data_IF_788729333746
#
_entry.id   IF_788729333746
#
_cell.length_a   1.000
_cell.length_b   1.000
_cell.length_c   1.000
_cell.angle_alpha   90.00
_cell.angle_beta   90.00
_cell.angle_gamma   90.00
#
_symmetry.space_group_name_H-M   'P 1'
#
loop_
_entity.id
_entity.type
_entity.pdbx_description
1 polymer ?
#
# COMPACT_ATOMS: atom_id res chain seq x y z
N UNK A 1 -15.79 -11.71 14.32
CA UNK A 1 -14.49 -11.76 14.72
C UNK A 1 -14.13 -12.26 16.29
N UNK A 2 -14.68 -11.41 16.40
CA UNK A 2 -14.29 -11.12 18.26
C UNK A 2 -14.43 -12.79 19.04
N UNK A 3 -15.48 -13.45 18.57
CA UNK A 3 -15.59 -14.87 19.38
C UNK A 3 -14.26 -15.87 18.88
N UNK A 4 -13.68 -16.15 17.44
CA UNK A 4 -12.62 -16.55 17.34
C UNK A 4 -11.34 -16.32 18.26
N UNK A 5 -11.05 -15.21 18.42
CA UNK A 5 -9.75 -14.33 19.12
C UNK A 5 -9.66 -14.50 21.07
N UNK A 6 -11.39 -15.17 21.29
CA UNK A 6 -11.17 -15.38 22.51
C UNK A 6 -11.02 -16.65 22.81
N UNK A 7 -10.97 -17.76 21.86
CA UNK A 7 -10.90 -19.44 22.05
C UNK A 7 -9.71 -19.33 21.87
N UNK A 8 -8.62 -19.65 20.89
CA UNK A 8 -7.31 -19.66 20.48
C UNK A 8 -6.34 -19.62 21.93
N UNK A 9 -6.31 -18.91 22.96
CA UNK A 9 -5.33 -18.48 24.07
C UNK A 9 -5.84 -19.49 25.01
N UNK A 10 -6.96 -19.19 25.44
CA UNK A 10 -7.67 -20.67 26.60
C UNK A 10 -7.37 -21.88 25.75
N UNK A 11 -7.31 -22.36 24.42
CA UNK A 11 -7.00 -23.57 24.04
C UNK A 11 -5.77 -23.93 24.08
N UNK A 12 -5.08 -23.24 23.61
CA UNK A 12 -3.65 -23.83 24.07
C UNK A 12 -3.31 -24.14 25.56
N UNK A 13 -3.79 -23.46 26.42
CA UNK A 13 -3.66 -22.98 27.93
C UNK A 13 -4.35 -25.14 28.30
N UNK A 14 -5.72 -24.89 27.49
CA UNK A 14 -6.55 -26.10 27.77
C UNK A 14 -5.93 -27.60 27.23
N UNK A 15 -5.71 -27.08 26.29
CA UNK A 15 -4.79 -28.48 25.31
C UNK A 15 -3.53 -29.40 26.18
N UNK A 16 -2.70 -27.79 27.34
CA UNK A 16 -1.87 -28.49 28.03
C UNK A 16 -2.04 -29.70 28.87
N UNK A 17 -3.06 -29.70 29.32
CA UNK A 17 -3.78 -30.65 30.28
C UNK A 17 -4.17 -31.84 29.61
N UNK A 18 -4.51 -31.91 28.21
CA UNK A 18 -4.95 -33.37 27.60
C UNK A 18 -3.64 -33.83 26.98
N UNK A 19 -2.62 -33.01 26.96
CA UNK A 19 -1.53 -33.45 26.38
C UNK A 19 -0.49 -34.33 27.34
N UNK A 20 -0.95 -34.05 28.33
CA UNK A 20 0.23 -34.79 29.62
C UNK A 20 -0.43 -36.59 29.55
N UNK A 21 -1.19 -36.56 28.62
CA UNK A 21 -2.15 -38.33 28.82
C UNK A 21 -1.62 -39.09 27.63
N UNK A 22 -0.93 -38.23 26.82
CA UNK A 22 -0.18 -38.74 25.50
C UNK A 22 1.11 -39.95 25.92
N UNK A 23 1.81 -39.52 26.89
CA UNK A 23 3.59 -40.49 27.53
C UNK A 23 3.15 -42.19 27.40
N UNK A 24 2.47 -42.70 26.66
CA UNK A 24 2.13 -43.69 26.32
C UNK A 24 3.04 -44.70 24.59
N UNK A 25 3.47 -43.62 23.96
CA UNK A 25 4.34 -44.29 23.31
C UNK A 25 5.81 -44.54 23.25
N UNK A 26 6.73 -44.92 22.02
CA UNK A 26 7.96 -45.20 22.03
C UNK A 26 8.89 -43.52 21.88
N UNK A 27 7.73 -42.68 21.91
CA UNK A 27 8.29 -41.56 21.28
C UNK A 27 7.09 -39.80 21.97
N UNK A 28 8.13 -39.15 21.72
CA UNK A 28 7.35 -37.69 22.56
C UNK A 28 6.35 -37.22 21.66
N UNK A 29 5.03 -36.81 21.58
CA UNK A 29 4.01 -36.45 20.36
C UNK A 29 3.91 -35.25 20.25
N UNK A 30 4.30 -34.73 21.64
CA UNK A 30 4.38 -32.93 21.29
C UNK A 30 5.69 -31.96 21.40
N UNK A 31 6.07 -31.36 20.90
CA UNK A 31 7.00 -29.72 21.43
C UNK A 31 6.36 -28.42 20.95
N UNK A 32 6.40 -27.85 21.96
CA UNK A 32 6.75 -26.30 22.17
C UNK A 32 7.52 -25.59 22.01
N UNK A 33 7.87 -24.81 21.23
CA UNK A 33 9.25 -23.62 20.71
C UNK A 33 8.71 -22.49 21.68
N UNK A 34 9.36 -21.42 21.84
CA UNK A 34 9.05 -19.67 22.17
C UNK A 34 10.38 -19.33 21.59
N UNK A 35 10.83 -18.69 20.77
CA UNK A 35 11.92 -17.48 20.37
C UNK A 35 11.49 -15.97 19.15
N UNK A 36 12.49 -16.02 19.21
CA UNK A 36 12.58 -14.73 18.04
C UNK A 36 12.42 -15.12 16.65
N UNK A 37 11.75 -14.27 15.49
CA UNK A 37 11.27 -14.35 14.55
C UNK A 37 12.11 -12.85 14.06
N UNK A 38 12.98 -13.10 12.88
CA UNK A 38 13.54 -12.12 12.37
C UNK A 38 13.09 -12.08 11.05
N UNK A 39 12.51 -11.35 10.16
CA UNK A 39 11.49 -11.81 9.30
C UNK A 39 12.37 -9.91 8.19
N UNK A 40 12.89 -11.24 6.96
CA UNK A 40 13.23 -9.73 6.16
C UNK A 40 12.54 -9.90 4.93
N UNK A 41 11.18 -9.16 3.93
CA UNK A 41 10.63 -8.87 3.01
C UNK A 41 12.27 -9.07 1.98
N UNK A 42 11.63 -9.57 0.90
CA UNK A 42 12.09 -9.54 -0.54
C UNK A 42 12.01 -9.06 -1.54
N UNK A 43 10.87 -9.13 -1.56
CA UNK A 43 9.95 -8.37 -2.31
C UNK A 43 10.09 -7.03 -3.16
N UNK A 44 9.76 -6.25 -4.05
CA UNK A 44 10.46 -5.19 -4.29
C UNK A 44 8.96 -4.12 -5.13
N UNK A 45 9.07 -2.73 -5.15
CA UNK A 45 8.14 -2.06 -5.00
C UNK A 45 7.74 -2.50 -6.65
N UNK A 46 6.11 -2.77 -6.94
CA UNK A 46 5.14 -2.47 -8.05
C UNK A 46 4.81 -1.32 -8.92
N UNK A 47 4.93 -1.10 -9.54
CA UNK A 47 3.52 0.06 -10.48
C UNK A 47 2.28 0.07 -9.54
N UNK A 48 1.80 1.66 -9.04
CA UNK A 48 0.76 2.08 -8.96
C UNK A 48 -0.32 2.28 -10.05
N UNK A 49 -1.65 1.96 -10.12
CA UNK A 49 -2.52 1.63 -11.29
C UNK A 49 -3.27 3.12 -10.52
N UNK A 50 -3.90 3.90 -10.90
CA UNK A 50 -4.75 5.08 -10.29
C UNK A 50 -5.77 5.18 -11.56
N UNK A 51 -7.23 5.36 -11.06
CA UNK A 51 -7.99 5.81 -11.53
C UNK A 51 -8.66 7.12 -10.72
N UNK A 52 -9.90 8.39 -11.10
CA UNK A 52 -10.29 9.21 -10.24
C UNK A 52 -11.69 9.44 -11.12
N UNK A 53 -12.36 9.84 -10.47
CA UNK A 53 -13.65 10.51 -10.92
C UNK A 53 -13.85 11.46 -11.97
N UNK A 54 -12.72 11.53 -12.48
CA UNK A 54 -12.72 12.71 -14.00
C UNK A 54 -13.07 11.76 -15.20
N UNK A 55 -14.14 11.85 -16.04
CA UNK A 55 -13.97 11.30 -16.91
C UNK A 55 -12.86 11.69 -18.30
N UNK A 56 -11.88 10.84 -19.07
CA UNK A 56 -11.14 11.17 -19.98
C UNK A 56 -11.79 12.20 -20.90
N UNK A 57 -11.45 13.16 -21.56
CA UNK A 57 -12.04 13.82 -22.34
C UNK A 57 -13.52 14.80 -21.66
N UNK A 58 -13.92 14.57 -20.72
CA UNK A 58 -15.12 15.05 -20.10
C UNK A 58 -14.56 17.36 -20.31
N UNK A 59 -15.71 17.46 -19.89
CA UNK A 59 -16.28 19.34 -20.35
C UNK A 59 -16.19 19.72 -19.13
N UNK A 60 -15.32 19.77 -18.25
CA UNK A 60 -15.68 20.59 -17.18
C UNK A 60 -15.63 21.93 -17.18
N UNK A 61 -15.94 22.58 -16.47
CA UNK A 61 -16.49 24.42 -15.77
C UNK A 61 -14.75 24.64 -15.33
N UNK A 62 -13.91 25.83 -16.13
CA UNK A 62 -12.56 25.98 -16.07
C UNK A 62 -12.46 26.95 -14.55
N UNK A 63 -13.64 27.84 -14.69
CA UNK A 63 -13.50 29.17 -13.06
C UNK A 63 -12.76 29.90 -13.12
N UNK A 64 -11.71 29.88 -12.29
CA UNK A 64 -10.44 30.68 -11.48
C UNK A 64 -9.35 29.63 -11.52
N UNK A 65 -7.99 30.28 -12.53
CA UNK A 65 -6.51 29.93 -12.76
C UNK A 65 -6.04 30.88 -12.82
N UNK A 66 -4.79 30.29 -12.29
CA UNK A 66 -3.37 31.19 -12.06
C UNK A 66 -2.68 31.66 -13.03
N UNK A 67 -2.99 33.04 -13.21
CA UNK A 67 -2.49 33.18 -14.88
C UNK A 67 -1.11 32.81 -15.27
N UNK A 68 -0.14 32.83 -14.43
CA UNK A 68 1.28 32.17 -15.05
C UNK A 68 1.01 30.52 -15.27
N UNK A 69 -0.20 29.70 -14.94
CA UNK A 69 0.05 28.61 -15.32
C UNK A 69 -0.60 28.19 -16.58
N UNK A 70 -1.01 29.77 -17.14
CA UNK A 70 -1.64 29.53 -18.67
C UNK A 70 -0.25 30.00 -19.62
N UNK A 71 0.76 30.58 -19.18
CA UNK A 71 1.67 31.03 -19.98
C UNK A 71 2.95 29.93 -19.59
N UNK A 72 2.77 29.43 -18.94
CA UNK A 72 4.37 28.28 -18.71
C UNK A 72 3.89 27.11 -18.86
N UNK A 73 2.27 27.07 -18.74
CA UNK A 73 1.73 24.79 -19.00
C UNK A 73 1.25 24.66 -20.19
N UNK A 74 0.86 26.13 -21.51
CA UNK A 74 0.68 26.71 -23.08
C UNK A 74 1.12 25.96 -23.57
N UNK A 75 0.96 24.94 -24.49
CA UNK A 75 1.50 24.49 -25.97
C UNK A 75 1.06 25.06 -27.35
N UNK A 76 0.04 26.21 -27.24
CA UNK A 76 0.07 26.49 -28.55
C UNK A 76 -0.92 28.06 -28.01
N UNK A 77 -0.02 28.68 -27.20
CA UNK A 77 -0.30 29.80 -26.43
C UNK A 77 -0.09 31.38 -27.93
N UNK A 78 0.51 30.97 -28.56
CA UNK A 78 0.85 31.85 -29.65
C UNK A 78 0.58 31.54 -30.82
N UNK A 79 -0.16 30.71 -31.06
CA UNK A 79 -1.24 30.59 -32.01
C UNK A 79 -2.37 31.22 -31.35
N UNK A 80 -2.99 30.37 -30.30
CA UNK A 80 -4.68 31.18 -29.98
C UNK A 80 -4.16 32.75 -30.16
N UNK A 81 -2.83 33.14 -29.29
CA UNK A 81 -3.11 34.19 -29.17
C UNK A 81 -3.11 35.31 -30.09
N UNK A 82 -2.61 34.52 -31.37
CA UNK A 82 -2.80 35.27 -32.83
C UNK A 82 -4.21 34.90 -33.71
N UNK A 83 -4.83 33.94 -32.88
CA UNK A 83 -5.99 33.61 -33.31
C UNK A 83 -7.19 35.04 -33.64
N UNK A 84 -7.47 35.87 -32.99
CA UNK A 84 -8.36 37.29 -32.73
C UNK A 84 -7.44 37.75 -32.06
N UNK A 85 -8.22 38.94 -32.11
CA UNK A 85 -7.57 40.31 -32.07
C UNK A 85 -8.19 40.30 -29.95
N UNK A 86 -9.41 40.05 -29.81
CA UNK A 86 -10.10 39.76 -28.77
C UNK A 86 -8.77 38.65 -27.86
N UNK A 87 -8.44 37.53 -28.49
CA UNK A 87 -7.22 36.63 -27.64
C UNK A 87 -6.27 37.80 -27.79
N UNK A 88 -5.58 38.47 -28.44
CA UNK A 88 -4.28 39.58 -28.23
C UNK A 88 -4.36 40.16 -27.02
N UNK A 89 -5.38 41.27 -26.84
CA UNK A 89 -6.35 41.56 -25.78
C UNK A 89 -5.94 40.82 -24.69
N UNK A 90 -6.71 39.62 -24.65
CA UNK A 90 -6.57 39.12 -23.13
C UNK A 90 -5.75 38.68 -22.80
N UNK A 91 -4.80 38.25 -23.82
CA UNK A 91 -3.39 37.47 -23.45
C UNK A 91 -2.11 38.62 -22.53
N UNK A 92 -2.17 39.65 -23.77
CA UNK A 92 -1.77 40.79 -23.13
C UNK A 92 -2.55 41.74 -21.94
N UNK A 93 -3.02 41.89 -21.71
CA UNK A 93 -3.56 42.21 -20.25
C UNK A 93 -3.37 41.58 -19.14
N UNK A 94 -3.63 39.93 -19.21
CA UNK A 94 -3.17 39.00 -18.61
C UNK A 94 -1.70 38.96 -18.16
N UNK A 95 -0.87 39.30 -19.41
CA UNK A 95 0.62 39.17 -18.86
C UNK A 95 0.98 40.43 -17.86
N UNK A 96 0.29 41.86 -18.47
CA UNK A 96 0.80 42.76 -17.83
C UNK A 96 0.21 43.05 -16.26
N UNK A 97 -0.71 41.81 -16.01
CA UNK A 97 -1.13 42.13 -14.83
C UNK A 97 0.03 41.13 -13.51
N UNK A 98 0.08 39.86 -14.20
CA UNK A 98 1.32 39.09 -13.81
C UNK A 98 2.52 39.98 -14.02
N UNK A 99 2.50 40.81 -14.78
CA UNK A 99 4.10 41.79 -14.36
C UNK A 99 3.61 42.50 -13.30
N UNK A 100 2.78 43.05 -12.36
CA UNK A 100 2.44 43.37 -11.36
C UNK A 100 2.25 43.38 -10.06
N UNK A 101 1.64 41.47 -10.05
CA UNK A 101 1.31 40.27 -9.23
C UNK A 101 1.63 38.81 -10.21
N UNK A 102 2.83 38.02 -9.40
CA UNK A 102 3.26 36.62 -9.78
C UNK A 102 1.94 35.96 -9.28
N UNK A 103 1.66 35.97 -8.56
CA UNK A 103 0.04 35.60 -7.84
C UNK A 103 -1.47 35.60 -8.72
N UNK A 104 -1.40 36.31 -9.96
CA UNK A 104 -2.54 36.80 -10.26
C UNK A 104 -3.45 35.66 -10.92
N UNK A 105 -4.63 35.71 -10.56
CA UNK A 105 -5.99 34.96 -11.15
C UNK A 105 -6.56 35.29 -12.09
N UNK A 106 -6.25 34.71 -13.26
CA UNK A 106 -7.57 34.91 -14.11
C UNK A 106 -8.74 34.18 -13.68
N UNK A 107 -10.04 34.97 -13.66
CA UNK A 107 -10.99 34.36 -13.92
C UNK A 107 -12.07 34.21 -15.13
N UNK A 108 -12.02 32.87 -15.19
CA UNK A 108 -12.71 32.19 -16.71
C UNK A 108 -13.83 31.74 -16.48
N UNK A 109 -14.63 32.18 -15.17
CA UNK A 109 -15.94 31.14 -15.39
C UNK A 109 -16.79 31.37 -16.59
N UNK A 110 -17.83 30.90 -16.75
CA UNK A 110 -18.74 30.52 -17.71
C UNK A 110 -17.77 29.64 -19.09
N UNK A 111 -16.75 29.15 -18.92
CA UNK A 111 -15.74 28.92 -19.76
C UNK A 111 -15.49 27.06 -19.82
N UNK A 112 -15.27 26.35 -20.24
CA UNK A 112 -14.77 25.06 -19.99
C UNK A 112 -14.16 24.65 -20.90
N UNK A 113 -13.65 23.16 -20.44
CA UNK A 113 -12.36 22.93 -20.99
C UNK A 113 -12.09 20.89 -20.89
N UNK A 114 -12.15 20.45 -22.10
CA UNK A 114 -11.91 18.91 -21.98
C UNK A 114 -10.48 18.22 -21.29
N UNK A 115 -10.59 17.66 -20.01
CA UNK A 115 -9.45 17.31 -19.21
C UNK A 115 -9.07 15.63 -19.44
N UNK A 116 -8.22 15.62 -19.99
CA UNK A 116 -7.39 14.16 -20.42
C UNK A 116 -6.20 13.47 -19.30
N UNK A 117 -5.77 12.51 -19.25
CA UNK A 117 -4.89 12.35 -18.89
C UNK A 117 -4.59 12.14 -17.11
N UNK A 118 -6.10 11.92 -16.68
CA UNK A 118 -6.46 11.93 -15.53
C UNK A 118 -7.29 11.17 -14.97
N UNK A 119 -7.92 10.56 -15.91
CA UNK A 119 -8.87 9.29 -15.82
C UNK A 119 -8.20 8.01 -15.11
N UNK A 120 -7.24 7.70 -15.87
CA UNK A 120 -6.60 6.11 -15.39
C UNK A 120 -4.93 6.39 -16.01
N UNK A 121 -4.07 5.80 -15.06
CA UNK A 121 -2.83 6.13 -15.36
C UNK A 121 -2.15 5.22 -14.08
N UNK A 122 -0.82 4.98 -15.00
CA UNK A 122 0.51 4.22 -14.11
C UNK A 122 1.54 5.20 -13.47
N UNK A 123 2.31 4.25 -12.34
CA UNK A 123 3.27 5.16 -11.97
C UNK A 123 4.27 4.28 -11.60
N UNK A 124 5.61 4.27 -12.09
CA UNK A 124 6.33 3.55 -11.53
C UNK A 124 6.74 3.84 -9.69
N UNK A 125 5.76 3.61 -9.08
CA UNK A 125 6.01 4.25 -7.54
C UNK A 125 5.17 2.87 -6.60
N UNK A 126 6.11 2.49 -5.92
CA UNK A 126 5.00 1.50 -5.05
C UNK A 126 5.55 1.21 -3.53
N UNK A 127 4.91 -0.20 -3.06
CA UNK A 127 5.53 -0.02 -1.46
C UNK A 127 6.27 -1.12 -1.33
N UNK A 128 7.40 -1.12 -0.48
CA UNK A 128 8.22 -2.27 -0.02
C UNK A 128 7.87 -2.47 1.78
N UNK A 129 8.03 -3.74 2.05
CA UNK A 129 7.76 -4.40 3.34
C UNK A 129 9.37 -4.07 4.26
N UNK A 130 9.43 -3.09 5.60
CA UNK A 130 10.82 -3.09 5.90
C UNK A 130 11.01 -4.69 6.53
N UNK A 131 12.39 -4.71 7.45
CA UNK A 131 12.99 -5.47 7.97
C UNK A 131 11.66 -5.43 9.70
N UNK A 132 11.56 -6.76 10.10
CA UNK A 132 10.65 -7.25 11.42
C UNK A 132 11.21 -7.82 12.13
N UNK A 133 11.19 -7.69 13.57
CA UNK A 133 11.19 -8.69 14.80
C UNK A 133 10.45 -9.31 15.30
N UNK A 134 10.00 -10.35 15.54
CA UNK A 134 8.71 -10.56 16.66
C UNK A 134 8.67 -12.00 17.82
N UNK A 135 7.74 -12.18 18.39
CA UNK A 135 8.18 -13.19 18.87
C UNK A 135 7.61 -14.15 18.43
N UNK A 136 7.57 -15.61 17.87
CA UNK A 136 6.92 -17.02 17.49
C UNK A 136 6.92 -17.93 18.64
N UNK A 137 5.97 -18.47 18.20
CA UNK A 137 5.56 -19.49 18.85
C UNK A 137 5.69 -20.82 17.90
N UNK A 138 6.21 -22.01 18.40
CA UNK A 138 5.48 -23.26 17.34
C UNK A 138 4.68 -24.51 18.23
N UNK A 139 4.11 -24.77 17.54
CA UNK A 139 3.15 -26.26 18.03
C UNK A 139 4.24 -27.58 17.30
N UNK A 140 4.39 -28.27 17.79
CA UNK A 140 4.74 -29.56 16.36
C UNK A 140 4.18 -31.07 17.30
N UNK A 141 3.36 -31.84 16.36
CA UNK A 141 2.61 -32.53 16.65
C UNK A 141 3.66 -33.65 15.88
N UNK A 142 4.25 -34.67 16.06
CA UNK A 142 4.85 -36.21 16.27
C UNK A 142 4.02 -37.00 15.41
N UNK A 143 4.13 -37.27 14.28
CA UNK A 143 3.43 -38.88 13.78
C UNK A 143 4.75 -39.86 14.34
N UNK A 144 5.26 -39.27 13.77
CA UNK A 144 6.91 -40.17 14.03
C UNK A 144 7.89 -39.49 14.76
N UNK A 145 9.26 -40.42 15.03
CA UNK A 145 10.27 -39.99 15.22
C UNK A 145 10.82 -39.15 14.29
N UNK A 146 10.43 -39.37 13.23
CA UNK A 146 11.11 -38.64 11.73
C UNK A 146 9.95 -37.12 11.47
N UNK A 147 8.77 -37.36 11.27
CA UNK A 147 7.74 -36.24 11.04
C UNK A 147 7.06 -36.16 11.59
N UNK A 148 6.62 -34.89 11.70
CA UNK A 148 5.86 -33.77 12.51
C UNK A 148 4.78 -32.80 12.05
N UNK A 149 3.88 -32.25 12.11
CA UNK A 149 2.95 -31.59 11.60
C UNK A 149 3.24 -30.18 12.92
N UNK A 150 3.60 -29.18 11.83
CA UNK A 150 3.90 -27.76 12.61
C UNK A 150 3.30 -26.69 12.54
N UNK A 151 2.52 -26.16 13.59
CA UNK A 151 1.95 -24.98 13.80
C UNK A 151 2.42 -23.88 14.00
N UNK A 152 3.02 -22.91 13.22
CA UNK A 152 3.87 -21.17 13.54
C UNK A 152 2.83 -20.23 13.83
N UNK A 153 2.63 -19.67 14.62
CA UNK A 153 2.52 -18.28 15.59
C UNK A 153 2.92 -17.66 16.30
N UNK A 154 2.36 -16.21 16.56
CA UNK A 154 3.15 -15.75 17.11
C UNK A 154 2.36 -14.31 17.45
N UNK A 155 2.96 -13.25 18.41
CA UNK A 155 2.59 -12.13 17.82
C UNK A 155 2.74 -11.30 16.87
N UNK A 156 1.57 -10.83 16.27
CA UNK A 156 1.39 -10.39 15.11
C UNK A 156 2.17 -8.88 14.55
N UNK A 157 3.09 -8.95 14.19
CA UNK A 157 4.29 -7.69 14.39
C UNK A 157 3.42 -6.59 13.41
N UNK A 158 3.98 -5.26 13.83
CA UNK A 158 3.79 -3.48 12.80
C UNK A 158 5.03 -3.51 12.02
N UNK A 159 4.48 -4.23 10.57
CA UNK A 159 5.69 -3.77 9.35
C UNK A 159 5.71 -2.75 8.91
N UNK A 160 6.49 -2.03 9.19
CA UNK A 160 6.72 -0.34 8.55
C UNK A 160 7.20 -1.07 6.89
N UNK A 161 6.00 -0.53 6.20
CA UNK A 161 6.13 -0.06 4.26
C UNK A 161 6.33 1.02 4.03
N UNK A 162 7.61 1.12 3.29
CA UNK A 162 8.72 1.90 2.60
C UNK A 162 7.73 1.91 1.34
N UNK A 163 7.61 3.46 1.21
CA UNK A 163 7.25 4.14 -0.52
C UNK A 163 8.42 4.06 -1.05
N UNK A 164 8.21 3.82 -2.24
CA UNK A 164 9.24 4.09 -3.60
C UNK A 164 8.60 4.83 -4.67
N UNK A 165 9.66 5.64 -5.20
CA UNK A 165 9.26 6.72 -6.51
C UNK A 165 7.91 8.01 -6.28
N UNK A 166 7.39 8.15 -6.77
CA UNK A 166 6.45 9.11 -7.06
C UNK A 166 5.34 9.38 -7.53
N UNK A 167 4.37 9.36 -7.60
CA UNK A 167 2.66 9.62 -8.41
C UNK A 167 2.78 11.11 -8.96
N UNK A 168 2.81 11.07 -10.17
CA UNK A 168 2.61 11.92 -11.00
C UNK A 168 1.75 12.11 -11.59
N UNK A 169 0.72 13.27 -11.97
CA UNK A 169 -0.48 13.14 -12.57
C UNK A 169 -0.21 14.08 -14.11
N UNK A 170 0.10 13.36 -15.36
CA UNK A 170 0.28 14.43 -16.58
C UNK A 170 -1.24 14.75 -17.20
N UNK A 171 -1.48 16.08 -16.54
CA UNK A 171 -3.23 16.69 -16.93
C UNK A 171 -3.05 17.41 -18.24
N UNK A 172 -3.44 17.07 -19.07
CA UNK A 172 -3.51 17.81 -20.47
C UNK A 172 -5.56 18.30 -20.26
N UNK A 173 -5.52 19.84 -20.72
CA UNK A 173 -6.77 20.30 -20.83
C UNK A 173 -6.95 21.17 -22.23
N UNK A 174 -7.72 21.09 -22.80
CA UNK A 174 -7.98 21.79 -24.00
C UNK A 174 -9.45 22.81 -23.93
N UNK A 175 -9.15 23.94 -24.00
CA UNK A 175 -9.92 24.62 -24.00
C UNK A 175 -11.66 24.66 -24.71
N UNK A 176 -12.62 23.96 -24.51
CA UNK A 176 -14.14 23.50 -25.83
C UNK A 176 -15.17 24.64 -25.10
N UNK A 177 -15.40 25.89 -25.25
CA UNK A 177 -16.76 26.49 -24.61
C UNK A 177 -17.09 27.50 -26.13
N UNK A 178 -18.17 27.80 -26.31
CA UNK A 178 -19.02 28.13 -27.30
C UNK A 178 -19.47 29.73 -26.52
N UNK A 179 -19.14 29.40 -24.83
CA UNK A 179 -19.74 31.02 -24.39
C UNK A 179 -18.43 31.39 -23.71
N UNK A 180 -18.75 32.57 -22.79
CA UNK A 180 -17.70 33.30 -21.99
C UNK A 180 -16.42 33.71 -22.62
N UNK A 181 -15.52 34.07 -22.08
CA UNK A 181 -13.92 34.08 -22.41
C UNK A 181 -13.40 33.33 -23.43
N UNK A 182 -13.69 32.18 -22.84
CA UNK A 182 -13.35 30.92 -23.43
C UNK A 182 -13.62 30.88 -24.92
N UNK A 183 -14.67 31.59 -25.55
CA UNK A 183 -15.08 31.51 -26.95
C UNK A 183 -14.08 32.19 -27.72
N UNK A 184 -13.18 32.75 -27.11
CA UNK A 184 -11.96 33.78 -27.92
C UNK A 184 -10.32 33.04 -27.94
N UNK A 185 -10.58 31.86 -26.56
CA UNK A 185 -9.38 31.52 -26.57
C UNK A 185 -9.87 29.69 -27.02
N UNK A 186 -10.37 29.16 -27.74
CA UNK A 186 -11.01 28.17 -27.63
C UNK A 186 -9.69 27.26 -28.44
N UNK A 187 -9.88 25.78 -28.03
CA UNK A 187 -8.58 25.41 -28.43
C UNK A 187 -7.02 25.61 -27.58
N UNK A 188 -7.35 26.77 -26.56
CA UNK A 188 -6.14 26.59 -26.19
C UNK A 188 -5.88 25.25 -25.16
N UNK A 189 -4.52 25.04 -25.20
CA UNK A 189 -3.78 23.36 -24.70
C UNK A 189 -3.64 23.37 -23.72
N UNK A 190 -3.32 23.29 -21.84
CA UNK A 190 -2.37 23.22 -21.22
C UNK A 190 -1.86 22.00 -20.80
N UNK A 191 -0.64 21.71 -20.65
CA UNK A 191 -0.26 20.36 -20.70
C UNK A 191 0.76 20.94 -19.26
N UNK A 192 0.56 19.99 -18.03
CA UNK A 192 1.18 20.06 -16.65
C UNK A 192 0.90 18.76 -16.01
N UNK A 193 2.29 18.68 -15.39
CA UNK A 193 2.69 17.33 -14.95
C UNK A 193 2.67 17.82 -13.43
N UNK A 194 1.76 17.24 -12.65
CA UNK A 194 1.62 17.56 -11.06
C UNK A 194 1.41 16.39 -10.16
N UNK A 195 2.58 16.80 -9.11
CA UNK A 195 3.05 15.39 -8.30
C UNK A 195 1.96 15.95 -7.37
N UNK A 196 1.60 14.60 -7.18
CA UNK A 196 0.58 14.28 -6.68
C UNK A 196 1.03 14.00 -4.84
N UNK A 197 1.96 13.03 -4.72
CA UNK A 197 3.24 12.68 -3.51
C UNK A 197 4.16 12.04 -3.72
N UNK A 198 5.27 12.25 -3.03
CA UNK A 198 6.67 11.56 -3.21
C UNK A 198 6.58 10.71 -2.25
N UNK A 199 6.27 9.77 -2.26
CA UNK A 199 6.47 8.66 -1.38
C UNK A 199 7.40 8.48 -0.86
N UNK A 200 8.74 8.47 -1.11
CA UNK A 200 10.29 8.54 -0.45
C UNK A 200 10.63 9.85 0.65
N UNK A 201 9.63 11.03 0.24
CA UNK A 201 10.21 11.94 0.90
C UNK A 201 9.84 11.90 2.67
N UNK A 202 8.53 11.38 2.56
CA UNK A 202 7.87 11.26 3.82
C UNK A 202 8.13 10.15 4.90
N UNK A 203 9.44 9.47 4.50
CA UNK A 203 9.83 8.07 5.43
C UNK A 203 9.04 7.05 4.55
N UNK A 204 8.84 6.59 5.75
CA UNK A 204 7.29 5.41 5.71
C UNK A 204 6.40 5.59 5.48
N UNK A 205 5.91 5.38 4.23
CA UNK A 205 4.49 5.42 3.55
C UNK A 205 3.50 4.85 4.89
N UNK A 206 3.37 4.07 5.62
CA UNK A 206 2.77 3.00 6.56
C UNK A 206 2.83 2.49 7.01
N UNK A 207 2.43 2.07 8.11
CA UNK A 207 2.51 0.85 9.36
C UNK A 207 1.32 -0.01 9.07
N UNK A 208 1.31 -1.19 8.88
CA UNK A 208 0.40 -2.59 8.87
C UNK A 208 0.40 -3.54 9.86
N UNK A 209 -0.31 -4.04 10.92
CA UNK A 209 -0.05 -5.37 11.05
C UNK A 209 -0.21 -6.74 10.75
N UNK A 210 0.74 -7.51 10.53
CA UNK A 210 1.05 -8.36 9.73
C UNK A 210 -0.11 -9.35 10.56
N UNK A 211 -0.45 -10.68 10.20
CA UNK A 211 -1.23 -12.11 11.07
C UNK A 211 -0.85 -13.14 9.99
N UNK A 212 0.02 -13.93 10.17
CA UNK A 212 0.70 -15.03 9.32
C UNK A 212 1.27 -16.07 9.89
N UNK A 213 -0.06 -16.90 10.20
CA UNK A 213 -0.37 -17.81 10.31
C UNK A 213 0.40 -19.15 9.85
N UNK A 214 1.18 -19.89 9.72
CA UNK A 214 1.54 -21.07 9.25
C UNK A 214 1.20 -22.63 9.39
N UNK A 215 0.99 -23.52 8.98
CA UNK A 215 1.15 -24.94 8.95
C UNK A 215 2.23 -25.84 8.08
N UNK A 216 3.37 -26.44 8.66
CA UNK A 216 3.81 -27.15 7.69
C UNK A 216 4.18 -28.71 8.06
N UNK A 217 4.47 -29.42 6.89
CA UNK A 217 5.05 -30.71 7.40
C UNK A 217 6.70 -31.12 7.33
N UNK A 218 6.97 -31.23 8.35
CA UNK A 218 8.39 -31.23 8.92
C UNK A 218 8.84 -32.73 8.83
N UNK A 219 10.18 -33.51 8.21
CA UNK A 219 11.10 -34.31 8.23
C UNK A 219 11.95 -34.11 9.19
N UNK A 220 12.37 -34.59 10.16
CA UNK A 220 13.19 -34.89 10.63
C UNK A 220 14.23 -36.06 10.54
N UNK A 221 15.98 -35.33 10.73
CA UNK A 221 16.90 -36.24 10.55
C UNK A 221 17.44 -37.29 11.76
N UNK A 222 17.45 -38.40 11.88
CA UNK A 222 17.96 -38.81 13.06
C UNK A 222 17.05 -38.78 14.06
N UNK A 223 17.55 -39.69 15.42
CA UNK A 223 16.17 -40.23 16.61
C UNK A 223 16.21 -39.28 17.46
N UNK A 224 15.17 -38.88 18.00
CA UNK A 224 15.25 -38.21 19.37
C UNK A 224 16.06 -39.09 20.85
N UNK A 225 16.94 -38.27 21.42
CA UNK A 225 17.36 -38.86 22.70
C UNK A 225 18.55 -39.75 22.34
N UNK A 226 18.85 -40.09 20.30
CA UNK A 226 20.16 -40.58 20.71
C UNK A 226 20.80 -39.00 19.50
N UNK A 227 20.30 -38.81 19.19
CA UNK A 227 21.31 -37.47 18.05
C UNK A 227 20.97 -36.36 18.78
N UNK A 228 21.82 -35.87 19.27
CA UNK A 228 22.01 -34.17 20.03
C UNK A 228 21.23 -33.26 18.61
N UNK A 229 21.93 -33.08 17.61
CA UNK A 229 21.61 -32.11 16.93
C UNK A 229 20.83 -32.98 15.47
N UNK A 230 19.84 -32.49 15.30
CA UNK A 230 18.83 -33.03 14.57
C UNK A 230 18.05 -31.94 13.59
N UNK A 231 18.93 -32.10 11.79
CA UNK A 231 18.01 -31.03 11.19
C UNK A 231 17.29 -31.81 11.06
N UNK A 232 16.37 -30.84 10.12
CA UNK A 232 15.02 -31.21 9.25
C UNK A 232 14.74 -30.35 8.23
N UNK A 233 13.69 -30.29 7.23
CA UNK A 233 13.40 -29.98 6.05
C UNK A 233 11.62 -30.12 6.25
N UNK A 234 10.67 -28.76 5.96
CA UNK A 234 9.46 -28.72 6.12
C UNK A 234 9.05 -28.09 5.06
N UNK A 235 7.86 -28.65 4.25
CA UNK A 235 7.00 -27.79 3.41
C UNK A 235 5.70 -27.35 4.00
N UNK A 236 5.01 -26.41 3.38
CA UNK A 236 3.67 -25.82 3.74
C UNK A 236 2.79 -24.97 3.42
N UNK A 237 1.80 -24.59 3.77
CA UNK A 237 1.54 -23.34 3.58
C UNK A 237 1.00 -22.08 4.69
N UNK A 238 0.88 -21.22 4.56
CA UNK A 238 0.83 -20.07 5.22
C UNK A 238 -0.41 -18.95 4.53
N UNK A 239 -1.33 -18.21 5.59
CA UNK A 239 -2.39 -17.71 5.38
C UNK A 239 -1.72 -16.18 5.93
N UNK A 240 -1.53 -14.95 5.16
CA UNK A 240 -1.54 -13.44 5.63
C UNK A 240 -3.24 -13.07 6.14
N UNK A 241 -3.06 -11.88 6.44
CA UNK A 241 -4.14 -11.48 7.18
C UNK A 241 -3.66 -9.86 7.33
N UNK A 242 -3.84 -8.77 6.66
CA UNK A 242 -3.34 -7.29 7.19
C UNK A 242 -4.16 -6.32 7.61
N UNK A 243 -4.17 -6.19 8.84
CA UNK A 243 -4.95 -4.78 9.54
C UNK A 243 -4.32 -3.80 9.93
N UNK A 244 -4.97 -2.74 10.63
CA UNK A 244 -4.57 -1.77 11.21
C UNK A 244 -3.75 -1.08 10.67
N UNK A 245 -3.99 -0.86 9.39
CA UNK A 245 -3.18 -0.07 8.42
C UNK A 245 -3.15 1.62 8.76
N UNK A 246 -2.02 2.06 9.20
CA UNK A 246 -1.83 3.95 9.41
C UNK A 246 -0.95 4.32 8.35
N UNK A 247 -1.66 5.27 7.46
CA UNK A 247 -0.72 6.49 6.50
C UNK A 247 0.17 7.27 7.36
N UNK A 248 1.11 7.47 6.81
CA UNK A 248 2.16 8.47 7.29
C UNK A 248 1.37 9.67 7.09
N UNK A 249 1.31 10.92 7.52
CA UNK A 249 0.00 12.13 7.65
C UNK A 249 0.53 12.73 6.60
N UNK A 250 2.16 12.81 6.00
CA UNK A 250 2.52 13.43 5.11
C UNK A 250 2.01 13.02 3.64
N UNK A 251 1.90 11.45 3.54
CA UNK A 251 1.36 10.87 1.82
C UNK A 251 -0.22 11.29 2.70
N UNK A 252 -0.85 10.62 3.69
CA UNK A 252 -2.35 10.97 3.45
C UNK A 252 -2.88 12.60 3.26
N UNK A 253 -2.01 13.01 3.66
CA UNK A 253 -2.52 14.66 3.69
C UNK A 253 -2.09 15.20 2.01
N UNK A 254 -0.69 14.37 1.74
CA UNK A 254 -0.91 14.46 -0.09
C UNK A 254 -2.27 14.07 -1.08
N UNK A 255 -2.89 13.28 -0.64
CA UNK A 255 -3.78 12.03 -0.63
C UNK A 255 -4.86 12.62 -0.88
N UNK A 256 -4.96 13.24 -0.13
CA UNK A 256 -6.45 14.17 0.79
C UNK A 256 -6.38 15.59 -0.25
N UNK A 257 -5.14 16.26 -0.45
CA UNK A 257 -4.87 17.52 -1.35
C UNK A 257 -5.13 17.10 -2.71
N UNK A 258 -4.70 15.99 -3.14
CA UNK A 258 -5.22 15.19 -4.47
C UNK A 258 -6.56 15.02 -4.56
N UNK A 259 -7.16 14.59 -3.67
CA UNK A 259 -9.10 14.75 -3.47
C UNK A 259 -9.70 16.11 -3.95
N UNK A 260 -8.95 17.18 -3.03
CA UNK A 260 -9.93 18.59 -3.28
C UNK A 260 -9.53 19.10 -4.83
N UNK A 261 -8.65 18.49 -5.60
CA UNK A 261 -8.36 18.81 -6.56
C UNK A 261 -8.93 18.07 -7.88
N UNK A 262 -9.04 16.91 -7.57
CA UNK A 262 -10.20 16.09 -8.38
C UNK A 262 -11.57 16.63 -8.33
N UNK A 263 -12.10 17.22 -6.77
CA UNK A 263 -13.19 17.65 -6.43
C UNK A 263 -13.42 18.63 -7.43
N UNK A 264 -12.09 19.76 -7.11
CA UNK A 264 -12.47 20.74 -8.34
C UNK A 264 -12.43 20.88 -9.65
N UNK A 265 -11.92 20.03 -10.23
CA UNK A 265 -12.57 19.52 -11.98
C UNK A 265 -13.77 19.02 -11.75
N UNK A 266 -14.51 18.39 -10.46
CA UNK A 266 -15.99 18.05 -10.66
C UNK A 266 -16.95 19.26 -10.47
N UNK A 267 -16.43 20.29 -9.44
CA UNK A 267 -17.26 21.23 -9.19
C UNK A 267 -16.72 22.49 -10.51
N UNK A 268 -16.81 22.16 -11.25
CA UNK A 268 -16.54 23.09 -12.69
C UNK A 268 -15.29 24.25 -12.22
N UNK A 269 -14.35 24.29 -11.33
CA UNK A 269 -13.16 24.97 -11.14
C UNK A 269 -11.75 24.09 -11.37
N UNK A 270 -11.91 23.68 -12.67
CA UNK A 270 -10.75 23.10 -13.39
C UNK A 270 -9.13 23.80 -13.43
N UNK A 271 -9.72 24.79 -13.57
CA UNK A 271 -8.52 26.07 -13.20
C UNK A 271 -7.97 26.11 -12.30
N UNK A 272 -8.84 26.32 -10.71
CA UNK A 272 -8.58 25.98 -9.39
C UNK A 272 -7.68 24.79 -9.10
N UNK A 273 -8.45 23.87 -9.91
CA UNK A 273 -7.24 22.04 -9.73
C UNK A 273 -6.00 21.83 -10.20
N UNK A 274 -5.73 22.64 -11.17
CA UNK A 274 -4.16 23.04 -11.91
C UNK A 274 -2.81 23.28 -10.75
N UNK A 275 -3.26 23.66 -9.74
CA UNK A 275 -2.97 24.38 -8.22
C UNK A 275 -3.53 23.62 -7.03
N UNK A 276 -2.62 23.19 -6.29
CA UNK A 276 -3.18 22.43 -5.05
C UNK A 276 -3.85 24.07 -3.99
N UNK A 277 -4.76 24.04 -4.06
CA UNK A 277 -5.90 25.11 -3.35
C UNK A 277 -5.98 24.81 -1.77
N UNK A 278 -6.13 23.55 -1.78
CA UNK A 278 -6.30 22.61 -0.19
C UNK A 278 -7.88 23.08 -0.15
N UNK A 279 -8.74 23.11 -0.69
CA UNK A 279 -10.10 22.97 -0.52
C UNK A 279 -10.80 22.84 -1.76
N UNK A 280 -12.02 22.38 -1.29
CA UNK A 280 -12.72 22.34 -2.61
C UNK A 280 -14.16 22.30 -1.63
N UNK A 281 -16.00 21.49 -2.70
CA UNK A 281 -16.75 20.83 -2.34
C UNK A 281 -16.59 20.24 -1.28
N UNK A 282 -16.06 19.08 -1.54
CA UNK A 282 -16.14 17.99 -0.72
C UNK A 282 -15.12 17.89 0.85
N UNK A 283 -15.27 17.04 1.34
CA UNK A 283 -14.40 16.67 2.26
C UNK A 283 -13.67 14.91 2.42
N UNK A 284 -12.43 15.39 1.65
CA UNK A 284 -11.61 13.93 0.78
C UNK A 284 -11.19 13.26 2.78
N UNK A 285 -11.22 12.38 2.32
CA UNK A 285 -10.59 10.82 3.57
C UNK A 285 -10.06 9.76 2.56
N UNK A 286 -9.01 9.50 3.18
CA UNK A 286 -8.07 8.62 2.95
C UNK A 286 -8.56 7.63 3.29
N UNK A 287 -8.88 5.94 2.65
CA UNK A 287 -8.93 4.92 3.47
C UNK A 287 -8.26 3.80 2.39
N UNK A 288 -7.06 2.66 3.53
CA UNK A 288 -6.23 1.99 2.54
C UNK A 288 -6.83 0.48 2.84
N UNK A 289 -7.17 -0.01 2.38
CA UNK A 289 -7.39 -1.81 2.51
C UNK A 289 -6.61 -2.45 1.86
N UNK A 290 -6.26 -3.45 2.24
CA UNK A 290 -6.01 -4.94 1.97
C UNK A 290 -6.44 -6.14 1.70
N UNK A 291 -5.71 -7.03 0.45
CA UNK A 291 -6.21 -8.32 0.24
C UNK A 291 -5.29 -9.41 1.21
N UNK A 292 -6.37 -10.29 1.35
CA UNK A 292 -5.22 -11.41 2.36
C UNK A 292 -4.60 -12.41 1.52
N UNK A 293 -3.39 -12.78 1.70
CA UNK A 293 -2.40 -13.07 0.73
C UNK A 293 -2.38 -14.99 1.27
N UNK A 294 -1.73 -15.76 0.36
CA UNK A 294 -1.87 -16.84 0.89
C UNK A 294 -0.58 -17.97 0.00
N UNK A 295 0.22 -18.63 0.27
CA UNK A 295 1.43 -18.77 -0.09
C UNK A 295 1.99 -20.46 0.26
N UNK A 296 2.99 -21.01 -0.18
CA UNK A 296 3.89 -22.21 -0.39
C UNK A 296 4.78 -21.52 1.01
N UNK A 297 5.58 -22.00 1.80
CA UNK A 297 6.42 -22.18 2.88
C UNK A 297 7.23 -23.15 3.13
N UNK A 298 8.58 -22.94 2.48
CA UNK A 298 9.44 -24.21 2.74
C UNK A 298 10.63 -23.25 3.78
N UNK A 299 11.04 -24.88 4.66
CA UNK A 299 11.64 -24.38 5.85
C UNK A 299 12.27 -25.48 5.56
N UNK A 300 14.11 -24.65 6.33
CA UNK A 300 15.00 -26.06 6.67
C UNK A 300 15.49 -25.30 8.36
N UNK A 301 15.84 -26.44 8.89
CA UNK A 301 16.67 -25.73 10.31
C UNK A 301 17.07 -26.85 10.80
N UNK A 302 17.35 -26.78 12.57
CA UNK A 302 17.88 -28.33 13.13
C UNK A 302 17.19 -27.30 14.47
N UNK A 303 17.43 -28.97 15.31
CA UNK A 303 17.27 -28.72 17.23
C UNK A 303 18.43 -29.46 17.72
N UNK A 304 18.52 -28.83 18.78
CA UNK A 304 19.68 -29.39 19.15
C UNK A 304 18.92 -29.50 20.71
N UNK A 305 19.13 -30.84 21.20
CA UNK A 305 18.88 -31.76 22.17
C UNK A 305 19.42 -30.73 23.69
N UNK A 306 19.01 -30.30 24.15
CA UNK A 306 19.87 -30.18 26.18
C UNK A 306 19.80 -31.30 26.82
N UNK A 307 18.48 -31.86 26.84
CA UNK A 307 18.21 -32.92 27.35
C UNK A 307 17.02 -33.61 26.39
N UNK A 308 16.63 -35.37 26.87
CA UNK A 308 15.35 -35.67 26.47
C UNK A 308 14.14 -34.53 26.58
N UNK A 309 14.16 -33.92 27.34
CA UNK A 309 12.81 -32.69 27.30
C UNK A 309 13.33 -31.08 26.72
N UNK A 310 14.22 -31.05 26.73
CA UNK A 310 14.56 -29.63 26.83
C UNK A 310 15.44 -29.27 25.24
N UNK A 311 15.31 -28.45 24.04
CA UNK A 311 16.04 -28.23 22.90
C UNK A 311 15.56 -27.11 22.88
N UNK A 312 16.99 -25.94 21.91
CA UNK A 312 16.70 -25.28 20.80
C UNK A 312 16.53 -25.39 19.82
N UNK A 313 16.02 -24.39 19.03
CA UNK A 313 15.93 -24.67 17.63
C UNK A 313 15.97 -23.61 16.75
N UNK A 314 16.81 -23.89 15.21
CA UNK A 314 17.09 -22.75 14.23
C UNK A 314 16.23 -23.35 13.14
N UNK A 315 15.86 -22.34 12.66
CA UNK A 315 15.43 -22.14 11.30
C UNK A 315 15.64 -21.35 10.59
N UNK A 316 15.67 -21.46 9.02
CA UNK A 316 15.44 -20.67 7.54
C UNK A 316 14.40 -21.10 6.75
N UNK A 317 13.22 -19.85 6.84
CA UNK A 317 12.50 -20.19 6.19
C UNK A 317 11.83 -19.49 4.68
N UNK A 318 11.14 -19.57 3.81
CA UNK A 318 11.34 -18.98 2.79
C UNK A 318 9.78 -19.06 2.37
N UNK A 319 9.19 -17.87 1.82
CA UNK A 319 8.00 -18.26 0.93
C UNK A 319 7.59 -17.29 -0.09
N UNK A 320 7.99 -18.43 -1.08
CA UNK A 320 7.83 -17.42 -2.65
C UNK A 320 6.63 -17.24 -3.04
N UNK A 321 6.37 -16.15 -3.59
CA UNK A 321 5.04 -15.98 -4.50
C UNK A 321 4.15 -14.75 -3.31
N UNK A 322 4.70 -14.59 -2.44
CA UNK A 322 3.73 -14.21 -1.15
C UNK A 322 3.79 -12.98 -1.49
N UNK A 323 2.44 -12.82 -1.73
CA UNK A 323 2.26 -11.11 -2.18
C UNK A 323 0.98 -10.88 -1.85
N UNK A 324 0.21 -9.55 -2.08
CA UNK A 324 -1.00 -9.37 -1.84
C UNK A 324 -1.17 -7.67 -2.81
N UNK A 325 -2.85 -7.45 -2.96
CA UNK A 325 -2.94 -6.17 -3.05
C UNK A 325 -3.08 -5.21 -2.11
N UNK A 326 -2.64 -3.96 -2.42
CA UNK A 326 -3.11 -2.65 -1.90
C UNK A 326 -4.30 -1.78 -2.50
N UNK A 327 -5.19 -1.45 -2.15
CA UNK A 327 -6.10 -0.37 -2.47
C UNK A 327 -5.95 0.73 -1.31
N UNK A 328 -5.84 1.73 -2.47
CA UNK A 328 -6.14 3.35 -1.97
C UNK A 328 -7.21 3.84 -2.31
N UNK A 329 -8.33 4.37 -1.87
CA UNK A 329 -9.58 5.16 -2.30
C UNK A 329 -9.59 6.16 -1.04
N UNK A 330 -9.71 7.28 -2.18
CA UNK A 330 -9.99 8.77 -1.57
C UNK A 330 -11.65 9.31 -1.54
N UNK A 331 -11.90 9.51 -0.34
CA UNK A 331 -13.96 9.27 -0.82
C UNK A 331 -14.10 10.74 -0.17
N UNK A 332 -15.19 11.31 -0.49
CA UNK A 332 -16.16 12.29 -0.15
C UNK A 332 -16.79 12.16 0.72
N UNK A 333 -16.28 12.58 2.73
CA UNK A 333 -17.22 12.09 3.62
C UNK A 333 -18.73 12.50 3.45
N UNK A 334 -19.23 13.89 2.68
CA UNK A 334 -20.10 14.04 2.81
C UNK A 334 -20.54 13.58 1.47
N UNK A 335 -20.45 12.99 0.20
CA UNK A 335 -21.35 12.27 0.01
C UNK A 335 -21.32 10.64 -0.25
N UNK A 336 -19.98 10.20 0.21
CA UNK A 336 -19.49 8.92 -0.23
C UNK A 336 -19.13 7.99 -1.57
N UNK A 337 -18.73 9.84 -2.72
CA UNK A 337 -18.21 9.85 -4.22
C UNK A 337 -16.62 9.13 -3.98
N UNK A 338 -16.33 8.51 -4.26
CA UNK A 338 -15.29 7.77 -4.28
C UNK A 338 -14.39 8.81 -5.35
N UNK A 339 -13.36 9.28 -5.30
CA UNK A 339 -12.43 10.34 -5.83
C UNK A 339 -11.29 10.40 -6.64
N UNK A 340 -10.88 8.89 -5.74
CA UNK A 340 -9.41 8.59 -6.34
C UNK A 340 -9.23 7.11 -5.65
N UNK A 341 -9.49 6.33 -7.16
CA UNK A 341 -9.15 4.88 -6.41
C UNK A 341 -7.73 4.68 -7.08
N UNK A 342 -6.53 4.66 -6.29
CA UNK A 342 -5.11 3.41 -6.57
C UNK A 342 -4.85 1.95 -6.15
N UNK A 343 -4.42 0.76 -7.01
CA UNK A 343 -3.80 0.20 -6.45
C UNK A 343 -2.35 -0.57 -6.85
N UNK A 344 -2.07 -1.02 -6.19
CA UNK A 344 -0.80 -1.42 -6.23
C UNK A 344 -0.62 -2.81 -5.62
N UNK A 345 0.49 -3.58 -5.93
CA UNK A 345 0.71 -5.26 -5.33
C UNK A 345 1.91 -4.78 -5.15
N UNK A 346 2.10 -5.84 -3.67
CA UNK A 346 3.45 -5.65 -2.37
C UNK A 346 3.56 -7.23 -2.32
N UNK A 347 4.94 -7.35 -2.83
CA UNK A 347 6.00 -8.52 -2.99
C UNK A 347 6.73 -8.47 -1.43
N UNK A 348 5.71 -9.55 -0.83
CA UNK A 348 6.69 -9.52 1.00
C UNK A 348 7.59 -10.81 0.40
N UNK A 349 7.47 -11.79 -0.46
CA UNK A 349 8.45 -12.94 -0.45
C UNK A 349 9.70 -12.95 1.01
N UNK A 350 9.05 -13.26 2.28
CA UNK A 350 10.01 -13.10 3.08
C UNK A 350 10.09 -14.18 2.94
N UNK A 351 12.28 -13.84 3.52
CA UNK A 351 12.89 -14.79 4.15
C UNK A 351 12.82 -14.73 5.71
N UNK A 352 12.77 -15.74 6.38
CA UNK A 352 12.21 -15.10 8.12
C UNK A 352 13.28 -16.39 9.07
N UNK A 353 13.82 -16.12 10.15
CA UNK A 353 14.94 -16.58 10.85
C UNK A 353 14.61 -16.80 11.87
N UNK A 354 14.32 -17.91 12.52
CA UNK A 354 13.95 -18.51 13.92
C UNK A 354 14.77 -18.47 14.73
N UNK A 355 15.20 -18.77 16.10
CA UNK A 355 15.83 -18.73 17.13
C UNK A 355 15.15 -18.97 18.68
N UNK A 356 14.75 -20.29 18.84
CA UNK A 356 14.12 -20.99 19.92
C UNK A 356 14.24 -21.42 21.05
N UNK A 357 13.58 -21.51 22.21
CA UNK A 357 14.08 -22.59 22.94
C UNK A 357 12.55 -23.08 23.41
N UNK A 358 12.92 -24.97 23.37
CA UNK A 358 11.13 -25.40 23.05
C UNK A 358 11.41 -26.60 24.18
N UNK A 359 10.11 -27.13 24.32
CA UNK A 359 9.90 -28.53 25.21
C UNK A 359 9.20 -29.43 24.72
N UNK A 360 9.80 -30.90 24.74
CA UNK A 360 8.85 -31.98 24.64
C UNK A 360 8.07 -32.48 25.50
N UNK A 361 6.69 -32.61 25.29
CA UNK A 361 6.23 -33.79 26.25
C UNK A 361 5.75 -34.87 25.62
#
# INVERSE_FOLDING_TARGET
MKKLLKTVVPTVFLLSTHLAYADSGEFKRWAVSAGWLHVMPQGKANTTHINTAVEEGGNYGVGKIRAQEIFDNSTNLEEIKSSSTLAKLFFNGLQNTLARNPDAEANIAGSAANVYGISDWTNNAGLEADDVDTLGLTLNYFINDNVSLQVIGGIPPKVDIEGKGQIVASVQSIVDSSTGLGKNINGLEIKKDILVTDLEAHGKAAEVRAWTPALTAQYHFGKSGVNKLRPYLGAGIVYGHFDKIKLNGGVEQDLVNAGHMIQNVLDGQAGSALVNSGSSSADPHVKVDTDDAFGAVLTAGFTYDFNDRWFSTMSLTYMPNFNNKATISVTDSKTGKELIHATTKVDLDPLITYVGVGYRF
#
